data_IF_284438792193
#
_entry.id   IF_284438792193
#
_cell.length_a   1.000
_cell.length_b   1.000
_cell.length_c   1.000
_cell.angle_alpha   90.00
_cell.angle_beta   90.00
_cell.angle_gamma   90.00
#
_symmetry.space_group_name_H-M   'P 1'
#
loop_
_entity.id
_entity.type
_entity.pdbx_description
1 polymer ?
#
# COMPACT_ATOMS: atom_id res chain seq x y z
N UNK A 1 -1.07 3.51 18.20
CA UNK A 1 -2.68 3.65 18.38
C UNK A 1 -3.34 3.10 16.96
N UNK A 2 -4.06 1.73 17.35
CA UNK A 2 -5.09 1.57 16.59
C UNK A 2 -6.56 1.80 16.66
N UNK A 3 -7.00 1.83 15.86
CA UNK A 3 -8.44 2.33 15.37
C UNK A 3 -9.13 1.04 15.11
N UNK A 4 -9.80 0.54 15.72
CA UNK A 4 -11.18 -0.59 15.26
C UNK A 4 -12.00 0.17 14.97
N UNK A 5 -12.74 0.00 13.61
CA UNK A 5 -13.61 0.33 12.79
C UNK A 5 -14.57 -0.65 12.15
N UNK A 6 -15.67 -0.84 12.54
CA UNK A 6 -16.51 -1.41 12.11
C UNK A 6 -17.39 -1.32 10.51
N UNK A 7 -18.08 -2.19 9.69
CA UNK A 7 -18.47 -2.17 8.91
C UNK A 7 -19.90 -3.37 8.88
N UNK A 8 -21.20 -2.46 9.31
CA UNK A 8 -22.34 -3.69 9.04
C UNK A 8 -23.74 -3.14 8.20
N UNK A 9 -24.28 -3.77 7.39
CA UNK A 9 -25.46 -3.51 7.10
C UNK A 9 -27.03 -3.47 7.86
N UNK A 10 -27.18 -2.15 7.67
CA UNK A 10 -28.62 -1.71 8.28
C UNK A 10 -29.69 -1.51 6.90
N UNK A 11 -30.93 -1.45 7.92
CA UNK A 11 -32.15 -1.38 7.07
C UNK A 11 -32.26 0.42 5.15
N UNK A 12 -30.92 0.73 6.20
CA UNK A 12 -30.25 1.86 5.51
C UNK A 12 -29.41 1.88 4.28
N UNK A 13 -29.03 0.82 4.14
CA UNK A 13 -27.95 0.32 3.51
C UNK A 13 -26.63 0.15 4.59
N UNK A 14 -25.19 0.13 3.73
CA UNK A 14 -23.85 -0.39 4.60
C UNK A 14 -23.40 0.88 5.67
N UNK A 15 -23.52 0.49 6.33
CA UNK A 15 -22.70 1.53 7.83
C UNK A 15 -21.82 1.35 8.48
N UNK A 16 -20.66 2.49 8.68
CA UNK A 16 -19.69 2.19 9.27
C UNK A 16 -19.66 3.35 10.68
N UNK A 17 -18.94 2.68 11.88
CA UNK A 17 -18.74 3.26 13.24
C UNK A 17 -17.33 3.04 13.69
N UNK A 18 -16.93 3.66 14.51
CA UNK A 18 -15.69 3.68 15.47
C UNK A 18 -16.08 2.64 16.40
N UNK A 19 -15.28 1.91 16.92
CA UNK A 19 -15.51 1.25 18.01
C UNK A 19 -14.81 2.23 18.98
N UNK A 20 -13.30 2.10 18.75
CA UNK A 20 -12.15 2.47 19.52
C UNK A 20 -10.84 2.62 19.08
N UNK A 21 -10.64 4.00 19.47
CA UNK A 21 -8.53 4.11 19.43
C UNK A 21 -8.13 3.05 20.28
N UNK A 22 -7.12 2.36 20.43
CA UNK A 22 -6.38 1.32 21.12
C UNK A 22 -5.04 2.54 21.23
N UNK A 23 -4.28 2.78 22.78
CA UNK A 23 -3.21 2.79 22.80
C UNK A 23 -2.69 1.71 23.15
N UNK A 24 -1.65 0.92 22.34
CA UNK A 24 -0.79 -0.34 22.62
C UNK A 24 0.63 0.03 22.18
N UNK A 25 1.08 -0.72 23.34
CA UNK A 25 2.86 -0.94 23.62
C UNK A 25 3.16 -1.51 22.79
N UNK A 26 2.50 -2.88 22.45
CA UNK A 26 3.21 -4.31 21.11
C UNK A 26 2.08 -4.58 20.29
N UNK A 27 2.46 -4.58 18.99
CA UNK A 27 2.19 -4.79 18.02
C UNK A 27 2.04 -6.76 17.60
N UNK A 28 1.71 -7.21 18.53
CA UNK A 28 1.95 -8.59 18.51
C UNK A 28 0.55 -9.08 17.81
N UNK A 29 0.88 -10.30 17.19
CA UNK A 29 -0.67 -10.91 16.99
C UNK A 29 -1.71 -11.12 17.99
N UNK A 30 -0.63 -11.67 19.10
CA UNK A 30 -1.76 -11.88 20.28
C UNK A 30 -2.46 -10.47 20.95
N UNK A 31 -1.38 -9.84 20.98
CA UNK A 31 -1.65 -8.37 21.73
C UNK A 31 -3.21 -7.86 20.57
N UNK A 32 -3.02 -7.80 19.39
CA UNK A 32 -4.21 -7.08 18.61
C UNK A 32 -5.16 -7.98 18.90
N UNK A 33 -4.91 -9.29 18.61
CA UNK A 33 -6.04 -10.68 18.58
C UNK A 33 -6.94 -10.17 19.83
N UNK A 34 -6.59 -10.27 21.09
CA UNK A 34 -7.03 -9.93 22.33
C UNK A 34 -7.63 -8.64 22.55
N UNK A 35 -7.02 -7.76 22.30
CA UNK A 35 -7.80 -6.23 22.04
C UNK A 35 -8.88 -6.17 21.21
N UNK A 36 -8.69 -6.59 19.80
CA UNK A 36 -9.94 -6.47 18.98
C UNK A 36 -11.39 -7.42 19.40
N UNK A 37 -10.74 -8.56 20.49
CA UNK A 37 -12.37 -9.07 20.51
C UNK A 37 -12.64 -8.91 21.82
N UNK A 38 -12.04 -8.29 22.96
CA UNK A 38 -12.16 -7.23 24.33
C UNK A 38 -13.08 -5.95 23.72
N UNK A 39 -12.64 -5.15 22.37
CA UNK A 39 -13.09 -3.93 22.24
C UNK A 39 -14.87 -4.58 21.42
N UNK A 40 -14.69 -5.71 20.41
CA UNK A 40 -16.48 -5.99 20.24
C UNK A 40 -17.17 -6.85 21.04
N UNK A 41 -16.14 -7.30 22.23
CA UNK A 41 -17.16 -8.01 23.47
C UNK A 41 -17.07 -6.77 24.54
N UNK A 42 -16.93 -6.03 24.47
CA UNK A 42 -17.06 -4.51 25.78
C UNK A 42 -18.17 -3.72 24.82
N UNK A 43 -18.58 -3.46 23.86
CA UNK A 43 -19.62 -2.84 23.00
C UNK A 43 -20.98 -3.71 22.82
N UNK A 44 -20.53 -4.71 23.66
CA UNK A 44 -21.69 -5.21 23.43
C UNK A 44 -22.31 -6.69 22.22
N UNK A 45 -21.20 -6.83 22.01
CA UNK A 45 -21.06 -7.84 20.75
C UNK A 45 -20.59 -8.78 20.28
N UNK A 46 -21.71 -10.13 20.08
CA UNK A 46 -20.68 -11.47 19.88
C UNK A 46 -19.88 -11.37 18.99
N UNK A 47 -18.63 -12.43 19.25
CA UNK A 47 -17.96 -12.96 17.71
C UNK A 47 -18.51 -13.65 17.36
N UNK A 48 -19.64 -14.38 16.99
CA UNK A 48 -20.50 -14.77 16.15
C UNK A 48 -20.97 -13.81 15.19
N UNK A 49 -21.11 -12.62 15.48
CA UNK A 49 -21.49 -11.78 14.36
C UNK A 49 -20.13 -10.72 13.53
N UNK A 50 -18.89 -11.71 13.91
CA UNK A 50 -18.22 -10.90 12.87
C UNK A 50 -17.90 -12.21 11.73
N UNK A 51 -18.05 -11.32 10.98
CA UNK A 51 -18.14 -12.31 9.35
C UNK A 51 -16.81 -12.18 8.73
N UNK A 52 -16.00 -10.68 8.79
CA UNK A 52 -14.52 -10.70 8.16
C UNK A 52 -13.58 -9.86 9.16
N UNK A 53 -12.27 -9.95 8.99
CA UNK A 53 -11.77 -8.89 9.96
C UNK A 53 -10.66 -7.99 8.25
N UNK A 54 -10.67 -7.28 8.07
CA UNK A 54 -10.07 -5.91 7.41
C UNK A 54 -8.67 -5.76 8.43
N UNK A 55 -7.58 -5.80 7.47
CA UNK A 55 -6.32 -5.22 7.60
C UNK A 55 -5.13 -5.33 6.79
N UNK A 56 -4.60 -4.47 7.28
CA UNK A 56 -3.04 -4.94 6.15
C UNK A 56 -2.47 -6.19 5.89
N UNK A 57 -1.48 -6.06 4.72
CA UNK A 57 -1.48 -7.44 4.86
C UNK A 57 0.33 -7.83 5.09
N UNK A 58 0.55 -7.03 6.41
CA UNK A 58 1.42 -7.97 7.47
C UNK A 58 1.45 -9.03 7.33
N UNK A 59 2.27 -9.61 7.82
CA UNK A 59 2.57 -11.13 8.77
C UNK A 59 1.87 -11.17 9.99
N UNK A 60 1.90 -11.14 10.76
CA UNK A 60 1.42 -10.44 12.06
C UNK A 60 -0.31 -10.42 11.45
N UNK A 61 -0.81 -9.32 11.05
CA UNK A 61 -2.33 -9.63 10.25
C UNK A 61 -2.85 -10.66 9.67
N UNK A 62 -2.25 -11.21 9.05
CA UNK A 62 -2.78 -12.13 7.57
C UNK A 62 -1.91 -13.17 7.63
N UNK A 63 -0.89 -13.21 8.30
CA UNK A 63 0.35 -14.97 8.14
C UNK A 63 -0.80 -15.85 8.58
N UNK A 64 0.29 -16.98 7.66
CA UNK A 64 -0.75 -18.22 7.93
C UNK A 64 -0.13 -19.27 9.55
N UNK A 65 0.85 -19.01 9.86
CA UNK A 65 0.97 -20.02 10.77
C UNK A 65 0.19 -18.88 11.89
N UNK A 66 0.77 -17.74 12.62
CA UNK A 66 0.64 -17.49 13.96
C UNK A 66 -0.01 -15.84 13.29
N UNK A 67 -1.07 -15.23 13.52
CA UNK A 67 -1.34 -13.76 13.04
C UNK A 67 -2.66 -13.68 13.48
N UNK A 68 -3.25 -12.33 13.76
CA UNK A 68 -4.30 -12.39 14.31
C UNK A 68 -5.89 -12.99 13.16
N UNK A 69 -5.92 -12.86 11.63
CA UNK A 69 -6.92 -13.86 11.45
C UNK A 69 -6.68 -15.15 11.60
N UNK A 70 -5.07 -15.62 11.80
CA UNK A 70 -4.94 -17.29 12.67
C UNK A 70 -5.38 -17.83 13.74
N UNK A 71 -5.58 -16.50 14.49
CA UNK A 71 -6.10 -16.98 15.98
C UNK A 71 -7.73 -16.42 15.93
N UNK A 72 -8.34 -15.21 15.10
CA UNK A 72 -9.93 -15.63 14.60
C UNK A 72 -10.30 -16.68 14.32
N UNK A 73 -9.67 -17.07 12.79
CA UNK A 73 -10.04 -18.70 12.45
C UNK A 73 -10.26 -19.87 13.47
N UNK A 74 -9.56 -20.18 14.28
CA UNK A 74 -9.22 -20.94 14.90
C UNK A 74 -10.82 -20.92 15.79
N UNK A 75 -11.36 -19.60 16.47
CA UNK A 75 -12.05 -19.82 17.00
C UNK A 75 -13.69 -19.70 16.02
N UNK A 76 -13.32 -19.27 15.08
CA UNK A 76 -14.44 -18.68 13.85
C UNK A 76 -14.03 -19.15 12.64
N UNK A 77 -13.94 -20.60 12.24
CA UNK A 77 -13.51 -20.85 11.04
C UNK A 77 -14.58 -20.81 9.67
N UNK A 78 -15.63 -20.30 9.92
CA UNK A 78 -16.14 -19.01 9.02
C UNK A 78 -15.64 -17.69 8.40
N UNK A 79 -14.86 -17.17 9.10
CA UNK A 79 -14.75 -16.04 9.03
C UNK A 79 -13.95 -15.84 7.85
N UNK A 80 -13.90 -14.63 7.33
CA UNK A 80 -13.43 -14.33 5.81
C UNK A 80 -12.35 -13.53 5.98
N UNK A 81 -10.94 -13.88 4.84
CA UNK A 81 -10.40 -12.58 5.29
C UNK A 81 -10.36 -11.38 4.16
N UNK A 82 -10.19 -10.21 5.24
CA UNK A 82 -10.65 -9.06 4.36
C UNK A 82 -8.87 -8.40 4.35
N UNK A 83 -8.20 -8.90 3.41
CA UNK A 83 -7.04 -8.22 2.69
C UNK A 83 -7.38 -6.52 2.78
N UNK A 84 -5.90 -5.53 2.56
CA UNK A 84 -5.90 -4.29 2.08
C UNK A 84 -5.24 -4.67 0.67
N UNK A 85 -6.80 -3.75 -0.28
CA UNK A 85 -6.31 -3.73 -1.89
C UNK A 85 -5.11 -2.85 -1.90
N UNK A 86 -5.24 -1.64 -1.05
CA UNK A 86 -3.97 -0.50 -1.24
C UNK A 86 -2.30 -1.70 -0.77
N UNK A 87 -2.81 -2.34 -0.20
CA UNK A 87 -1.09 -2.82 0.29
C UNK A 87 -1.20 -4.06 -1.02
N UNK A 88 -2.11 -5.27 -1.46
CA UNK A 88 -1.77 -5.37 -2.84
C UNK A 88 -1.52 -4.86 -3.87
N UNK A 89 -2.05 -4.15 -4.63
CA UNK A 89 -1.70 -2.97 -5.45
C UNK A 89 -0.41 -2.63 -5.34
N UNK A 90 0.61 -1.76 -4.09
CA UNK A 90 1.27 -1.86 -3.78
C UNK A 90 2.63 -3.19 -4.31
N UNK A 91 2.32 -3.71 -3.63
CA UNK A 91 2.83 -5.21 -3.43
C UNK A 91 2.80 -5.73 -5.26
N UNK A 92 1.88 -5.55 -5.82
CA UNK A 92 1.79 -6.15 -7.03
C UNK A 92 2.47 -5.34 -8.24
N UNK A 93 3.25 -3.94 -7.74
CA UNK A 93 3.06 -2.65 -8.84
C UNK A 93 4.55 -1.90 -8.67
N UNK A 94 5.08 -1.81 -7.38
CA UNK A 94 5.93 -1.94 -6.35
C UNK A 94 7.01 -2.76 -6.34
N UNK A 95 8.49 -2.75 -6.34
CA UNK A 95 8.99 -4.09 -5.79
C UNK A 95 9.01 -3.84 -4.13
N UNK A 96 8.99 -5.05 -4.14
CA UNK A 96 8.77 -5.60 -2.56
C UNK A 96 9.67 -5.45 -1.24
N UNK A 97 10.54 -4.20 -2.01
CA UNK A 97 11.65 -4.08 -1.17
C UNK A 97 11.70 -2.36 -1.08
N UNK A 98 10.69 -1.86 -1.60
CA UNK A 98 10.76 0.03 -1.19
C UNK A 98 10.16 -0.09 0.15
N UNK A 99 11.07 0.63 1.22
CA UNK A 99 10.08 0.79 2.25
C UNK A 99 9.48 1.90 2.44
N UNK A 100 9.31 3.19 1.30
CA UNK A 100 8.56 4.57 1.17
C UNK A 100 6.94 4.08 1.17
N UNK A 101 6.13 4.52 2.54
CA UNK A 101 4.96 4.71 2.18
C UNK A 101 4.11 5.04 0.93
N UNK A 102 2.96 4.38 0.82
CA UNK A 102 2.68 4.48 -0.39
C UNK A 102 2.20 5.31 -1.30
N UNK A 103 1.76 6.84 -0.75
CA UNK A 103 2.05 7.86 -1.26
C UNK A 103 3.15 9.05 -1.25
N UNK A 104 4.00 8.42 -1.01
CA UNK A 104 5.28 9.19 -0.68
C UNK A 104 6.02 8.96 -1.97
N UNK A 105 6.29 7.80 -2.74
CA UNK A 105 7.05 6.97 -3.34
C UNK A 105 7.28 8.60 -4.97
N UNK A 106 5.54 8.33 -5.73
CA UNK A 106 5.60 9.19 -6.53
C UNK A 106 6.49 10.26 -6.18
N UNK A 107 5.76 11.49 -5.17
CA UNK A 107 6.72 12.94 -5.02
C UNK A 107 8.15 12.25 -4.77
N UNK A 108 8.87 11.33 -4.13
CA UNK A 108 10.03 10.98 -4.18
C UNK A 108 10.71 10.80 -5.88
N UNK A 109 10.46 10.42 -6.45
CA UNK A 109 10.94 10.40 -7.84
C UNK A 109 10.55 11.70 -8.25
N UNK A 110 10.01 12.21 -8.23
CA UNK A 110 9.42 13.80 -9.10
C UNK A 110 10.93 14.57 -8.45
N UNK A 111 10.67 14.74 -6.87
CA UNK A 111 11.69 15.26 -6.23
C UNK A 111 13.22 14.76 -6.85
N UNK A 112 13.71 13.59 -6.79
CA UNK A 112 14.76 13.03 -7.37
C UNK A 112 15.07 13.71 -8.80
N UNK A 113 13.97 13.21 -9.51
CA UNK A 113 14.26 14.20 -11.00
C UNK A 113 14.96 15.73 -10.82
N UNK A 114 13.79 16.37 -10.15
CA UNK A 114 14.04 17.74 -10.25
C UNK A 114 15.77 18.15 -9.34
N UNK A 115 15.51 17.76 -8.56
CA UNK A 115 17.20 17.55 -8.25
C UNK A 115 18.51 16.87 -9.18
N UNK A 116 17.73 15.85 -9.84
CA UNK A 116 18.63 15.03 -10.78
C UNK A 116 20.32 16.04 -11.10
N UNK A 117 20.36 16.59 -12.26
CA UNK A 117 21.03 17.59 -12.13
C UNK A 117 22.41 17.66 -11.69
N UNK A 118 22.06 18.64 -10.07
CA UNK A 118 22.93 18.76 -8.81
C UNK A 118 23.53 17.67 -8.25
N UNK A 119 22.55 16.77 -7.94
CA UNK A 119 22.72 15.17 -7.51
C UNK A 119 24.26 14.91 -8.07
N UNK A 120 23.79 14.27 -9.39
CA UNK A 120 24.47 13.68 -10.69
C UNK A 120 25.98 14.22 -10.73
N UNK A 121 25.83 15.84 -10.70
CA UNK A 121 27.27 16.80 -10.67
C UNK A 121 27.80 16.58 -9.50
N UNK A 122 27.28 16.58 -8.28
CA UNK A 122 27.65 16.75 -6.67
C UNK A 122 29.05 15.16 -6.99
N UNK A 123 27.91 13.74 -6.90
CA UNK A 123 28.86 12.73 -7.20
C UNK A 123 29.88 12.22 -8.13
N UNK A 124 29.75 13.32 -9.40
CA UNK A 124 30.75 12.71 -10.31
C UNK A 124 31.68 13.88 -9.75
N UNK A 125 31.74 14.68 -9.18
CA UNK A 125 33.37 16.04 -9.11
C UNK A 125 33.51 15.22 -7.48
N UNK A 126 33.06 14.46 -7.08
CA UNK A 126 33.73 14.04 -5.70
C UNK A 126 34.79 13.44 -6.25
N UNK A 127 36.20 12.87 -5.33
CA UNK A 127 37.75 12.22 -5.87
C UNK A 127 37.72 11.11 -5.66
N UNK A 128 38.72 10.76 -6.50
CA UNK A 128 38.93 9.25 -6.43
C UNK A 128 38.24 8.18 -5.14
N UNK A 129 37.56 7.25 -5.76
CA UNK A 129 36.63 6.35 -4.58
C UNK A 129 35.82 6.99 -3.50
N UNK A 130 35.75 8.16 -3.80
CA UNK A 130 34.47 8.49 -2.76
C UNK A 130 33.18 8.71 -3.49
N UNK A 131 33.09 8.49 -4.43
CA UNK A 131 31.35 8.10 -4.83
C UNK A 131 31.43 6.41 -4.84
N UNK A 132 30.22 5.99 -3.96
CA UNK A 132 29.92 4.68 -4.14
C UNK A 132 29.70 3.93 -5.08
N UNK A 133 30.23 3.29 -5.70
CA UNK A 133 29.95 2.18 -7.42
C UNK A 133 28.77 2.02 -8.27
N UNK A 134 27.70 2.20 -6.73
CA UNK A 134 25.79 1.85 -7.42
C UNK A 134 25.86 3.35 -8.06
N UNK A 135 26.23 4.47 -7.37
CA UNK A 135 25.66 5.55 -7.60
C UNK A 135 26.80 6.07 -8.87
N UNK A 136 27.62 5.73 -8.74
CA UNK A 136 28.85 5.92 -9.79
C UNK A 136 28.21 5.28 -11.14
N UNK A 137 27.44 4.29 -10.77
CA UNK A 137 27.09 3.48 -11.99
C UNK A 137 25.51 4.02 -12.42
N UNK A 138 24.93 4.79 -11.87
CA UNK A 138 23.24 5.00 -11.66
C UNK A 138 23.99 6.84 -12.46
N UNK A 139 24.23 7.50 -12.26
CA UNK A 139 24.79 8.32 -12.77
C UNK A 139 25.78 8.43 -14.12
N UNK A 140 26.76 7.69 -14.36
CA UNK A 140 27.35 7.30 -15.20
C UNK A 140 26.61 7.06 -16.78
N UNK A 141 25.27 5.96 -16.58
CA UNK A 141 24.48 5.60 -17.22
C UNK A 141 23.32 6.39 -17.51
N UNK A 142 22.83 6.24 -18.71
CA UNK A 142 21.64 6.84 -19.65
C UNK A 142 20.61 6.29 -18.96
N UNK A 143 20.58 4.91 -18.50
CA UNK A 143 19.63 4.21 -17.96
C UNK A 143 18.91 4.43 -16.32
N UNK A 144 19.89 5.02 -15.75
CA UNK A 144 19.34 5.48 -14.12
C UNK A 144 18.47 6.98 -14.79
N UNK A 145 18.77 8.11 -15.27
CA UNK A 145 17.84 8.98 -15.44
C UNK A 145 16.78 8.38 -15.96
N UNK A 146 16.92 7.35 -17.17
CA UNK A 146 15.43 6.55 -17.86
C UNK A 146 14.64 6.31 -17.05
N UNK A 147 14.85 5.10 -15.97
CA UNK A 147 14.25 4.53 -15.14
C UNK A 147 13.74 5.54 -14.19
N UNK A 148 14.13 6.64 -13.78
CA UNK A 148 13.35 7.58 -13.06
C UNK A 148 11.92 8.28 -13.62
N UNK A 149 12.70 8.51 -14.93
CA UNK A 149 11.06 9.13 -16.30
C UNK A 149 10.37 8.33 -15.87
N UNK A 150 10.60 6.96 -16.29
CA UNK A 150 9.86 5.70 -16.46
C UNK A 150 8.65 5.91 -15.34
N UNK A 151 9.36 5.35 -14.08
CA UNK A 151 8.66 5.72 -12.79
C UNK A 151 7.78 7.07 -12.85
N UNK A 152 8.24 8.45 -13.02
CA UNK A 152 7.23 9.05 -12.72
C UNK A 152 6.52 9.08 -14.07
N UNK A 153 6.72 8.42 -15.18
CA UNK A 153 5.12 7.96 -15.89
C UNK A 153 4.29 7.29 -15.33
N UNK A 154 4.79 6.37 -14.86
CA UNK A 154 3.79 5.42 -14.01
C UNK A 154 3.28 5.41 -12.94
N UNK A 155 3.42 5.95 -12.15
CA UNK A 155 3.31 6.26 -10.83
C UNK A 155 2.03 6.83 -10.66
N UNK A 156 2.01 7.87 -11.43
CA UNK A 156 0.53 8.93 -11.24
C UNK A 156 -0.70 7.98 -11.16
N UNK A 157 -0.51 7.16 -12.38
CA UNK A 157 -1.83 6.21 -12.59
C UNK A 157 -1.99 5.54 -10.80
N UNK A 158 -0.87 4.93 -10.66
CA UNK A 158 -1.15 3.87 -9.57
C UNK A 158 -0.83 4.43 -8.47
N UNK A 159 -0.76 6.06 -8.14
CA UNK A 159 -1.28 6.43 -7.09
C UNK A 159 -2.90 6.93 -7.05
N UNK A 160 -3.42 7.36 -8.18
CA UNK A 160 -4.51 8.03 -8.63
C UNK A 160 -5.79 6.60 -8.34
N UNK A 161 -4.93 5.35 -8.60
CA UNK A 161 -5.89 4.10 -8.44
C UNK A 161 -5.73 3.53 -7.08
N UNK A 162 -4.56 3.96 -6.29
CA UNK A 162 -4.70 3.50 -4.78
C UNK A 162 -5.15 4.12 -4.28
N UNK A 163 -5.37 5.68 -4.31
CA UNK A 163 -6.24 7.24 -4.27
C UNK A 163 -7.56 6.44 -3.91
N UNK A 164 -7.83 6.11 -4.94
CA UNK A 164 -9.69 5.43 -5.13
C UNK A 164 -9.87 4.21 -4.37
N UNK A 165 -8.57 3.53 -4.28
CA UNK A 165 -9.04 2.24 -3.16
C UNK A 165 -8.61 2.45 -1.39
N UNK A 166 -8.74 3.91 -1.42
CA UNK A 166 -8.77 4.37 0.04
C UNK A 166 -9.82 5.42 0.65
N UNK A 167 -10.76 5.53 -0.74
CA UNK A 167 -12.18 5.93 -0.62
C UNK A 167 -13.25 5.23 0.23
N UNK A 168 -13.97 5.92 0.78
CA UNK A 168 -15.10 5.35 1.79
C UNK A 168 -15.48 4.39 1.18
N UNK A 169 -15.76 2.77 1.87
CA UNK A 169 -16.44 1.73 1.76
C UNK A 169 -16.00 1.59 -0.33
N UNK A 170 -15.17 0.79 -0.85
CA UNK A 170 -15.04 -0.74 -2.05
C UNK A 170 -15.99 -1.59 -2.05
N UNK A 171 -17.31 -1.60 -2.89
CA UNK A 171 -17.91 -2.72 -3.37
C UNK A 171 -17.22 -3.35 -4.42
N UNK A 172 -17.46 -4.70 -4.95
CA UNK A 172 -16.42 -5.88 -5.72
C UNK A 172 -16.57 -4.95 -7.04
N UNK A 173 -17.76 -4.42 -7.26
CA UNK A 173 -17.71 -3.97 -8.47
C UNK A 173 -16.74 -2.71 -8.63
N UNK A 174 -16.99 -1.71 -7.85
CA UNK A 174 -15.77 -0.76 -7.85
C UNK A 174 -14.00 -0.78 -8.05
N UNK A 175 -14.03 -1.51 -7.01
CA UNK A 175 -13.11 -2.81 -7.19
C UNK A 175 -12.12 -3.15 -8.41
N UNK A 176 -13.20 -3.46 -9.12
CA UNK A 176 -13.01 -4.38 -9.99
C UNK A 176 -12.80 -2.94 -11.35
N UNK A 177 -13.96 -2.14 -11.63
CA UNK A 177 -13.78 -0.85 -12.29
C UNK A 177 -12.44 -0.03 -12.18
N UNK A 178 -12.19 -0.44 -10.80
CA UNK A 178 -10.64 0.51 -10.29
C UNK A 178 -9.18 0.04 -11.28
N UNK A 179 -9.12 -1.09 -11.07
CA UNK A 179 -8.04 -2.77 -11.48
C UNK A 179 -8.20 -2.35 -12.81
N UNK A 180 -9.37 -2.17 -13.49
CA UNK A 180 -9.69 -2.63 -14.73
C UNK A 180 -8.90 -1.60 -15.81
N UNK A 181 -9.19 0.01 -15.15
CA UNK A 181 -9.30 1.07 -15.62
C UNK A 181 -7.75 0.92 -15.46
N UNK A 182 -7.02 0.90 -14.21
CA UNK A 182 -5.62 0.82 -14.58
C UNK A 182 -4.86 0.13 -15.42
N UNK A 183 -5.30 -1.49 -15.55
CA UNK A 183 -4.50 -2.02 -15.88
C UNK A 183 -4.69 -0.99 -17.98
N UNK A 184 -5.88 -0.84 -18.21
CA UNK A 184 -6.35 -0.02 -19.16
C UNK A 184 -5.42 1.11 -19.24
N UNK A 185 -4.52 2.03 -18.47
CA UNK A 185 -4.28 3.25 -18.80
C UNK A 185 -2.17 2.34 -18.38
N UNK A 186 -2.22 1.43 -18.01
CA UNK A 186 -0.88 0.72 -18.02
C UNK A 186 -0.55 0.41 -19.42
N UNK A 187 -1.55 -0.60 -20.00
CA UNK A 187 -1.45 -1.10 -21.32
C UNK A 187 -1.73 0.54 -22.62
N UNK A 188 -1.84 1.61 -22.20
CA UNK A 188 -1.69 2.54 -23.22
C UNK A 188 -0.60 3.44 -23.11
N UNK A 189 0.13 3.67 -21.76
CA UNK A 189 1.34 3.76 -21.47
C UNK A 189 2.24 2.77 -22.61
N UNK A 190 1.91 1.53 -22.64
CA UNK A 190 3.02 0.98 -23.21
C UNK A 190 3.04 0.98 -24.45
N UNK A 191 1.60 1.73 -25.38
CA UNK A 191 1.94 1.61 -26.10
C UNK A 191 1.61 2.89 -26.68
N UNK A 192 2.65 4.40 -25.85
CA UNK A 192 2.46 5.40 -26.33
C UNK A 192 4.21 5.66 -27.11
N UNK A 193 4.22 5.88 -28.09
CA UNK A 193 5.22 6.31 -28.74
C UNK A 193 6.08 7.04 -27.67
N UNK A 194 6.08 7.80 -27.06
CA UNK A 194 6.69 8.82 -25.95
C UNK A 194 6.81 8.36 -24.79
N UNK A 195 6.40 7.28 -24.76
CA UNK A 195 6.31 6.66 -23.18
C UNK A 195 8.19 6.69 -22.70
N UNK A 196 8.05 7.56 -20.97
CA UNK A 196 9.46 7.68 -20.73
C UNK A 196 10.34 8.25 -21.09
N UNK A 197 10.02 9.36 -22.11
CA UNK A 197 10.82 10.41 -22.71
C UNK A 197 10.71 11.45 -22.04
N UNK A 198 11.65 11.89 -21.90
CA UNK A 198 11.95 13.31 -21.23
C UNK A 198 11.06 14.46 -21.81
N UNK A 199 10.00 14.99 -21.42
CA UNK A 199 9.73 16.02 -22.14
C UNK A 199 10.20 17.06 -21.75
N UNK A 200 10.73 17.88 -22.91
CA UNK A 200 11.41 19.06 -22.48
C UNK A 200 11.22 20.28 -22.33
#
# INVERSE_FOLDING_TARGET
MLPIVVQFFSKFGVKHGIFEFIEQQHESADALFNNIKYVIEANGHNLNQLVSIGSDNTNVNVGNNHSVFALFNKLLPRLIKGNCYSHILHNSVILKHIRIRWLSLLQSIERLIAVNPVIKSYFLNLENNECPNLLLKFFTSNKGECSLYFLANILPEVQAANLSLQREYIGGVNLHNIITSLIRKLNNCLQDDVFGCKVG
#
